data_IF_946281173052
#
_entry.id   IF_946281173052
#
_cell.length_a   1.000
_cell.length_b   1.000
_cell.length_c   1.000
_cell.angle_alpha   90.00
_cell.angle_beta   90.00
_cell.angle_gamma   90.00
#
_symmetry.space_group_name_H-M   'P 1'
#
loop_
_entity.id
_entity.type
_entity.pdbx_description
1 polymer ?
#
# COMPACT_ATOMS: atom_id res chain seq x y z
N UNK A 1 -13.43 -11.69 0.55
CA UNK A 1 -13.81 -10.52 0.11
C UNK A 1 -13.78 -9.60 -1.20
N UNK A 2 -14.30 -9.45 -1.87
CA UNK A 2 -13.85 -8.25 -3.35
C UNK A 2 -14.21 -7.41 -3.82
N UNK A 3 -13.68 -6.78 -4.03
CA UNK A 3 -14.38 -5.38 -5.04
C UNK A 3 -13.94 -4.65 -6.08
N UNK A 4 -14.61 -4.30 -7.22
CA UNK A 4 -14.47 -3.87 -8.45
C UNK A 4 -14.84 -2.56 -8.10
N UNK A 5 -14.03 -1.68 -9.09
CA UNK A 5 -13.67 0.05 -9.38
C UNK A 5 -13.34 0.52 -10.49
N UNK A 6 -14.25 0.89 -11.21
CA UNK A 6 -13.88 1.37 -12.78
C UNK A 6 -14.15 3.00 -12.58
N UNK A 7 -13.01 3.86 -13.33
CA UNK A 7 -12.78 4.94 -13.50
C UNK A 7 -12.87 5.87 -14.92
N UNK A 8 -13.58 6.39 -15.25
CA UNK A 8 -13.80 7.06 -16.86
C UNK A 8 -13.60 8.58 -16.51
N UNK A 9 -12.87 9.26 -17.53
CA UNK A 9 -12.86 10.89 -17.60
C UNK A 9 -14.44 11.29 -18.93
N UNK A 10 -14.81 12.14 -18.21
CA UNK A 10 -16.57 12.96 -19.13
C UNK A 10 -15.34 14.13 -19.73
N UNK A 11 -15.72 14.27 -20.99
CA UNK A 11 -15.26 16.05 -21.33
C UNK A 11 -16.52 16.86 -22.15
N UNK A 12 -16.83 17.52 -21.97
CA UNK A 12 -17.71 18.93 -22.73
C UNK A 12 -18.00 18.18 -23.90
N UNK A 13 -19.13 17.81 -24.24
CA UNK A 13 -19.39 18.34 -26.07
C UNK A 13 -19.34 16.35 -26.12
N UNK A 14 -18.75 15.18 -25.02
CA UNK A 14 -18.50 14.44 -25.49
C UNK A 14 -18.87 12.67 -25.08
N UNK A 15 -18.77 11.65 -25.68
CA UNK A 15 -19.07 10.59 -24.99
C UNK A 15 -18.30 9.73 -23.54
N UNK A 16 -18.30 9.31 -22.80
CA UNK A 16 -17.60 8.84 -21.82
C UNK A 16 -16.64 8.05 -21.97
N UNK A 17 -14.95 8.51 -22.01
CA UNK A 17 -14.40 7.94 -22.45
C UNK A 17 -13.86 6.96 -20.82
N UNK A 18 -13.99 5.35 -21.08
CA UNK A 18 -12.98 4.73 -20.32
C UNK A 18 -11.65 4.86 -19.74
N UNK A 19 -10.95 4.72 -18.73
CA UNK A 19 -9.18 5.21 -18.52
C UNK A 19 -8.82 4.20 -18.18
N UNK A 20 -9.73 3.66 -16.76
CA UNK A 20 -9.48 2.49 -16.18
C UNK A 20 -10.19 1.62 -15.54
N UNK A 21 -10.16 -0.20 -15.67
CA UNK A 21 -10.74 -0.82 -14.39
C UNK A 21 -10.17 -1.41 -13.60
N UNK A 22 -10.03 -1.33 -12.40
CA UNK A 22 -9.21 -2.35 -11.62
C UNK A 22 -10.83 -3.19 -10.84
N UNK A 23 -10.27 -4.36 -10.71
CA UNK A 23 -10.27 -5.68 -9.76
C UNK A 23 -9.58 -5.58 -8.51
N UNK A 24 -10.16 -6.10 -7.18
CA UNK A 24 -9.76 -6.82 -6.16
C UNK A 24 -10.10 -7.62 -5.51
N UNK A 25 -9.30 -8.60 -4.96
CA UNK A 25 -9.76 -10.29 -4.51
C UNK A 25 -8.89 -10.34 -3.08
N UNK A 26 -9.38 -10.35 -2.15
CA UNK A 26 -9.17 -10.87 -0.77
C UNK A 26 -9.53 -11.79 -0.59
N UNK A 27 -8.30 -12.56 -0.13
CA UNK A 27 -8.77 -14.17 0.48
C UNK A 27 -7.70 -13.76 2.37
N UNK A 28 -8.28 -14.63 3.48
CA UNK A 28 -7.95 -14.17 4.82
C UNK A 28 -7.39 -15.69 4.88
N UNK A 29 -6.05 -16.38 5.11
CA UNK A 29 -5.32 -17.32 5.45
C UNK A 29 -5.57 -17.78 6.84
N UNK A 30 -6.15 -16.68 7.88
CA UNK A 30 -5.51 -17.05 9.04
C UNK A 30 -7.09 -17.19 9.94
N UNK A 31 -7.36 -17.62 10.80
CA UNK A 31 -8.23 -17.27 11.70
C UNK A 31 -8.48 -15.19 12.61
N UNK A 32 -9.95 -14.63 12.44
CA UNK A 32 -9.89 -13.55 12.87
C UNK A 32 -9.34 -13.12 14.23
N UNK A 33 -8.93 -13.79 15.15
CA UNK A 33 -8.82 -13.82 16.31
C UNK A 33 -7.44 -14.08 16.50
N UNK A 34 -6.92 -15.01 15.48
CA UNK A 34 -5.18 -15.31 15.23
C UNK A 34 -4.49 -14.38 15.70
N UNK A 35 -3.02 -14.57 16.69
CA UNK A 35 -1.96 -13.30 16.68
C UNK A 35 -1.08 -13.63 15.37
N UNK A 36 -1.50 -14.56 14.87
CA UNK A 36 -0.62 -14.12 13.68
C UNK A 36 -2.14 -14.46 12.35
N UNK A 37 -1.87 -12.64 11.44
CA UNK A 37 -3.21 -12.79 10.39
C UNK A 37 -1.96 -12.85 9.34
N UNK A 38 -2.63 -13.48 8.38
CA UNK A 38 -2.06 -13.66 7.03
C UNK A 38 -3.26 -13.80 6.09
N UNK A 39 -2.99 -13.15 4.59
CA UNK A 39 -3.95 -13.11 3.93
C UNK A 39 -3.53 -12.94 2.52
N UNK A 40 -4.11 -13.04 0.97
CA UNK A 40 -3.38 -12.77 -0.11
C UNK A 40 -4.53 -11.75 -0.01
N UNK A 41 -4.27 -10.52 -1.23
CA UNK A 41 -4.89 -9.72 -2.17
C UNK A 41 -4.26 -9.56 -3.41
N UNK A 42 -5.31 -9.81 -4.55
CA UNK A 42 -4.92 -10.17 -5.98
C UNK A 42 -5.73 -8.57 -6.69
N UNK A 43 -4.98 -7.63 -6.93
CA UNK A 43 -4.92 -6.37 -8.02
C UNK A 43 -5.18 -6.71 -9.25
N UNK A 44 -6.11 -6.71 -10.00
CA UNK A 44 -6.17 -6.21 -11.61
C UNK A 44 -6.41 -5.09 -12.33
N UNK A 45 -5.36 -5.16 -12.58
CA UNK A 45 -5.93 -2.64 -13.77
C UNK A 45 -5.89 -3.52 -15.37
N UNK A 46 -6.87 -3.02 -15.73
CA UNK A 46 -6.57 -2.88 -17.06
C UNK A 46 -7.18 -1.34 -17.34
N UNK A 47 -5.90 -1.11 -18.44
CA UNK A 47 -6.07 0.51 -18.92
C UNK A 47 -6.33 0.58 -20.25
N UNK A 48 -6.75 2.14 -20.87
CA UNK A 48 -7.16 2.22 -21.78
C UNK A 48 -5.56 3.47 -22.26
N UNK A 49 -5.40 3.12 -23.46
CA UNK A 49 -4.13 4.32 -24.29
C UNK A 49 -3.04 3.66 -23.93
N UNK A 50 -1.84 3.96 -24.08
CA UNK A 50 -0.75 3.68 -24.21
C UNK A 50 0.08 3.07 -22.51
N UNK A 51 -0.52 3.19 -21.45
CA UNK A 51 0.06 2.72 -19.97
C UNK A 51 -0.23 1.42 -20.27
N UNK A 52 0.61 0.65 -20.07
CA UNK A 52 0.43 -0.99 -19.49
C UNK A 52 -0.65 -1.58 -18.48
N UNK A 53 -1.09 -2.41 -18.76
CA UNK A 53 -2.04 -3.51 -17.63
C UNK A 53 -1.08 -3.69 -16.68
N UNK A 54 -1.53 -4.29 -15.70
CA UNK A 54 -1.26 -4.66 -14.51
C UNK A 54 -1.87 -6.01 -13.43
N UNK A 55 -1.16 -6.59 -12.78
CA UNK A 55 -1.72 -7.44 -12.19
C UNK A 55 -0.69 -7.81 -10.73
N UNK A 56 -1.12 -7.65 -9.48
CA UNK A 56 -0.43 -7.22 -8.49
C UNK A 56 -0.57 -8.58 -7.51
N UNK A 57 0.41 -8.82 -6.77
CA UNK A 57 -0.03 -10.19 -5.39
C UNK A 57 0.47 -9.51 -4.50
N UNK A 58 -0.30 -9.73 -3.37
CA UNK A 58 0.26 -8.85 -2.24
C UNK A 58 -0.05 -10.01 -0.95
N UNK A 59 1.19 -10.46 -0.38
CA UNK A 59 1.04 -10.62 0.73
C UNK A 59 0.90 -10.35 2.04
N UNK A 60 0.08 -10.20 2.60
CA UNK A 60 -0.65 -9.52 3.63
C UNK A 60 -0.19 -9.94 5.32
N UNK A 61 1.22 -9.58 6.09
CA UNK A 61 1.18 -10.43 6.94
C UNK A 61 0.77 -9.08 8.51
N UNK A 62 0.20 -9.92 9.51
CA UNK A 62 0.05 -9.05 11.07
C UNK A 62 0.83 -10.32 12.33
N UNK A 63 1.85 -9.74 13.12
CA UNK A 63 1.97 -10.90 14.34
C UNK A 63 1.72 -9.36 15.44
N UNK A 64 0.43 -9.93 16.32
CA UNK A 64 0.47 -9.53 17.38
C UNK A 64 1.16 -9.96 18.22
N UNK A 65 2.31 -9.19 19.08
CA UNK A 65 3.26 -9.71 20.23
C UNK A 65 2.23 -9.67 21.30
N UNK A 66 1.81 -8.26 21.61
CA UNK A 66 1.44 -7.89 22.57
C UNK A 66 -0.22 -7.33 22.37
N UNK A 67 -0.90 -7.20 23.57
CA UNK A 67 -2.23 -6.43 23.29
C UNK A 67 -1.91 -4.80 22.75
N UNK A 68 -1.15 -4.03 23.11
CA UNK A 68 -0.64 -3.07 23.12
C UNK A 68 0.33 -2.77 22.03
N UNK A 69 1.54 -3.72 21.26
CA UNK A 69 2.40 -4.13 20.25
C UNK A 69 2.02 -5.17 19.27
N UNK A 70 2.23 -4.47 18.24
CA UNK A 70 1.92 -5.46 16.40
C UNK A 70 2.72 -5.22 15.43
N UNK A 71 3.38 -5.72 14.95
CA UNK A 71 4.12 -5.42 13.43
C UNK A 71 3.29 -6.41 12.03
N UNK A 72 3.31 -5.41 11.41
CA UNK A 72 2.95 -5.65 9.70
C UNK A 72 3.90 -5.83 8.84
N UNK A 73 3.75 -6.84 7.74
CA UNK A 73 4.42 -6.93 6.59
C UNK A 73 3.67 -7.29 5.84
N UNK A 74 3.83 -6.02 4.63
CA UNK A 74 3.36 -6.77 3.55
C UNK A 74 4.38 -6.94 1.92
N UNK A 75 4.66 -8.09 1.66
CA UNK A 75 5.13 -8.04 -0.02
C UNK A 75 4.34 -8.15 -0.95
N UNK A 76 4.32 -7.35 -2.02
CA UNK A 76 4.12 -6.67 -3.17
C UNK A 76 4.65 -7.23 -4.28
N UNK A 77 4.53 -8.33 -5.13
CA UNK A 77 5.00 -8.69 -7.26
C UNK A 77 3.80 -8.29 -7.38
N UNK A 78 4.41 -7.29 -8.31
CA UNK A 78 3.25 -6.86 -9.73
C UNK A 78 4.17 -6.90 -11.26
N UNK A 79 3.12 -7.33 -11.66
CA UNK A 79 3.58 -7.53 -13.36
C UNK A 79 3.15 -6.86 -14.20
N UNK A 80 4.04 -6.01 -15.17
CA UNK A 80 2.85 -4.88 -16.17
C UNK A 80 2.71 -5.58 -17.19
N UNK A 81 1.99 -5.54 -18.01
CA UNK A 81 1.61 -6.53 -19.15
C UNK A 81 0.90 -5.22 -21.09
N UNK A 82 1.60 -5.92 -21.41
CA UNK A 82 0.99 -5.16 -23.09
C UNK A 82 2.15 -4.36 -23.42
N UNK A 83 1.78 -3.29 -24.57
CA UNK A 83 2.54 -2.67 -25.40
C UNK A 83 3.42 -1.44 -23.43
N UNK A 84 4.59 -1.31 -23.98
CA UNK A 84 4.99 -0.68 -22.83
C UNK A 84 5.57 -1.19 -21.51
N UNK A 85 4.86 -2.21 -21.41
CA UNK A 85 5.55 -3.31 -20.24
C UNK A 85 6.75 -2.96 -19.69
N UNK A 86 7.31 -3.22 -18.49
CA UNK A 86 8.31 -2.89 -18.01
C UNK A 86 8.61 -4.38 -17.89
N UNK A 87 10.24 -5.13 -18.06
CA UNK A 87 10.48 -6.48 -18.22
C UNK A 87 10.62 -6.66 -16.16
N UNK A 88 10.44 -8.00 -17.00
CA UNK A 88 10.30 -8.70 -14.77
C UNK A 88 9.33 -8.52 -14.10
N UNK A 89 9.20 -8.71 -12.86
CA UNK A 89 8.66 -8.85 -12.00
C UNK A 89 8.70 -7.60 -11.11
N UNK A 90 8.20 -6.31 -10.78
CA UNK A 90 8.51 -5.62 -9.43
C UNK A 90 7.98 -5.76 -8.37
N UNK A 91 9.01 -6.17 -7.64
CA UNK A 91 9.63 -6.22 -5.87
C UNK A 91 8.95 -4.56 -4.96
N UNK A 92 7.90 -4.84 -3.72
CA UNK A 92 8.08 -4.05 -3.13
C UNK A 92 7.99 -4.58 -1.17
N UNK A 93 8.49 -3.93 -0.40
CA UNK A 93 8.23 -4.67 0.76
C UNK A 93 7.81 -3.54 1.82
N UNK A 94 6.27 -3.36 2.81
CA UNK A 94 6.38 -2.37 3.53
C UNK A 94 6.13 -2.87 4.93
N UNK A 95 6.62 -2.41 5.77
CA UNK A 95 7.01 -2.89 7.12
C UNK A 95 6.07 -1.67 7.87
N UNK A 96 5.57 -2.19 9.10
CA UNK A 96 4.96 -0.80 10.21
C UNK A 96 5.21 -2.27 12.15
N UNK A 97 5.27 -1.03 12.50
CA UNK A 97 5.34 -1.55 13.88
C UNK A 97 4.73 -0.53 14.70
N UNK A 98 3.34 -1.03 14.80
CA UNK A 98 2.41 0.06 15.80
C UNK A 98 2.24 -0.70 17.23
N UNK A 99 2.49 0.06 18.18
CA UNK A 99 2.28 1.06 19.37
C UNK A 99 1.21 1.32 19.69
N UNK A 100 0.50 0.80 20.37
CA UNK A 100 -1.01 1.76 20.94
C UNK A 100 -0.94 2.07 22.62
N UNK A 101 -1.18 3.03 23.12
CA UNK A 101 -1.43 3.66 24.69
C UNK A 101 -2.49 2.76 25.81
N UNK A 102 -3.24 2.03 24.78
CA UNK A 102 -4.89 1.49 25.08
C UNK A 102 -5.97 2.55 25.08
N UNK A 103 -5.62 3.99 24.48
CA UNK A 103 -6.43 4.65 23.97
C UNK A 103 -6.38 4.74 22.95
N UNK A 104 -7.37 5.73 22.13
CA UNK A 104 -7.28 5.70 20.33
C UNK A 104 -6.15 6.35 19.88
N UNK A 105 -5.19 6.11 20.16
CA UNK A 105 -4.06 7.02 20.11
C UNK A 105 -3.24 5.34 19.56
N UNK A 106 -2.55 5.73 18.39
CA UNK A 106 -1.11 4.61 17.88
C UNK A 106 0.40 5.40 17.15
N UNK A 107 0.85 4.40 17.69
CA UNK A 107 2.34 5.68 17.22
C UNK A 107 3.40 4.28 16.69
N UNK A 108 4.39 4.66 15.72
CA UNK A 108 4.64 3.65 14.92
C UNK A 108 5.91 3.78 14.49
N UNK A 109 6.61 3.03 13.45
CA UNK A 109 7.60 3.37 12.90
C UNK A 109 6.97 2.30 11.58
N UNK A 110 7.27 3.35 10.23
CA UNK A 110 7.59 2.18 8.94
C UNK A 110 8.45 2.72 8.06
N UNK A 111 8.50 1.57 6.73
CA UNK A 111 9.54 1.50 6.25
C UNK A 111 8.91 0.57 4.93
N UNK A 112 9.46 1.19 4.01
CA UNK A 112 8.70 1.41 2.30
C UNK A 112 10.19 0.81 1.35
N UNK A 113 10.14 -0.64 0.83
CA UNK A 113 11.04 -0.69 0.22
C UNK A 113 10.86 -0.86 -1.43
N UNK A 114 10.84 0.14 -2.36
CA UNK A 114 11.04 -0.23 -3.68
C UNK A 114 12.17 -1.23 -4.65
N UNK A 115 12.37 -2.21 -4.31
CA UNK A 115 13.63 -3.02 -4.67
C UNK A 115 13.98 -3.18 -6.24
N UNK A 116 13.04 -2.74 -6.96
CA UNK A 116 12.83 -2.80 -8.67
C UNK A 116 12.40 -3.69 -9.29
N UNK A 117 13.15 -4.31 -10.28
CA UNK A 117 12.58 -5.60 -11.19
C UNK A 117 13.23 -6.52 -11.39
N UNK A 118 12.81 -7.94 -11.37
CA UNK A 118 13.40 -9.30 -11.01
C UNK A 118 14.41 -9.24 -12.85
N UNK A 119 14.11 -8.39 -13.56
CA UNK A 119 14.60 -8.61 -15.38
C UNK A 119 16.04 -7.61 -14.88
N UNK A 120 15.87 -7.17 -14.07
CA UNK A 120 17.42 -5.97 -13.17
C UNK A 120 17.17 -5.51 -11.97
N UNK A 121 17.75 -6.05 -10.91
CA UNK A 121 17.62 -6.05 -9.36
C UNK A 121 18.88 -5.17 -9.42
N UNK A 122 18.66 -3.96 -9.01
CA UNK A 122 19.12 -2.89 -9.05
C UNK A 122 20.10 -2.88 -7.78
N UNK A 123 21.06 -3.00 -7.60
CA UNK A 123 21.98 -2.64 -6.64
C UNK A 123 21.48 -1.46 -5.44
N UNK A 124 21.59 -1.45 -4.33
CA UNK A 124 20.71 -1.07 -3.26
C UNK A 124 20.60 0.77 -3.19
N UNK A 125 21.54 0.97 -3.67
CA UNK A 125 21.43 2.92 -3.89
C UNK A 125 20.61 3.23 -5.24
N UNK A 126 20.38 1.81 -6.06
CA UNK A 126 19.23 2.21 -6.99
C UNK A 126 17.65 2.05 -6.64
N UNK A 127 17.59 1.52 -5.70
CA UNK A 127 16.43 0.55 -5.17
C UNK A 127 15.93 1.75 -4.27
N UNK A 128 14.29 2.19 -3.86
CA UNK A 128 14.32 3.35 -3.12
C UNK A 128 13.71 2.61 -1.30
N UNK A 129 14.62 3.05 -0.90
CA UNK A 129 14.24 2.84 0.72
C UNK A 129 13.93 4.03 1.87
N UNK A 130 12.86 3.93 2.74
CA UNK A 130 12.10 4.91 3.16
C UNK A 130 11.83 4.41 4.66
N UNK A 131 12.41 5.01 5.61
CA UNK A 131 11.81 4.31 7.26
C UNK A 131 11.66 5.75 7.85
N UNK A 132 10.37 5.68 8.53
CA UNK A 132 10.15 6.88 9.73
C UNK A 132 8.80 6.69 10.57
N UNK A 133 8.86 7.53 11.26
CA UNK A 133 7.90 7.71 12.52
C UNK A 133 6.50 8.18 11.72
N UNK A 134 5.35 7.71 12.68
CA UNK A 134 4.05 8.49 12.02
C UNK A 134 3.05 8.17 13.49
N UNK A 135 2.29 8.68 13.65
CA UNK A 135 1.42 8.52 14.99
C UNK A 135 -0.24 8.64 14.04
N UNK A 136 -1.07 8.49 14.87
CA UNK A 136 -2.24 8.08 14.42
C UNK A 136 -3.57 8.53 15.54
N UNK A 137 -4.10 9.86 15.49
CA UNK A 137 -5.16 10.43 16.76
C UNK A 137 -6.54 10.83 16.61
N UNK A 138 -7.37 10.28 17.41
CA UNK A 138 -8.57 10.78 16.83
C UNK A 138 -8.71 12.44 17.07
N UNK A 139 -9.39 13.00 16.23
CA UNK A 139 -9.70 14.62 15.92
C UNK A 139 -11.41 15.12 15.92
N UNK A 140 -11.86 15.43 17.35
CA UNK A 140 -13.34 15.44 17.13
C UNK A 140 -14.22 14.00 17.02
N UNK A 141 -15.37 14.29 16.61
CA UNK A 141 -16.18 13.27 16.47
C UNK A 141 -16.05 12.31 14.89
N UNK A 142 -15.29 11.14 14.59
CA UNK A 142 -15.41 10.27 13.70
C UNK A 142 -14.20 10.31 13.15
N UNK A 143 -13.26 11.42 13.58
CA UNK A 143 -12.00 11.73 12.39
C UNK A 143 -10.94 11.10 13.00
N UNK A 144 -9.82 10.66 12.20
CA UNK A 144 -8.25 9.72 12.29
C UNK A 144 -7.13 11.44 11.70
N UNK A 145 -6.95 11.78 12.20
CA UNK A 145 -5.89 12.16 11.68
C UNK A 145 -4.11 11.75 11.94
N UNK A 146 -3.40 11.33 10.46
CA UNK A 146 -2.04 10.52 11.02
C UNK A 146 -1.32 11.44 10.38
N UNK A 147 -0.11 12.01 10.59
CA UNK A 147 0.80 12.40 10.22
C UNK A 147 2.11 11.52 10.51
N UNK A 148 2.84 11.81 9.50
CA UNK A 148 4.26 10.86 9.34
C UNK A 148 5.39 11.02 8.35
N UNK A 149 6.83 10.97 9.23
CA UNK A 149 7.65 11.74 8.32
C UNK A 149 8.66 9.95 7.64
N UNK A 150 8.86 10.46 6.97
CA UNK A 150 9.79 9.06 6.10
C UNK A 150 11.31 9.67 5.34
N UNK A 151 12.46 9.39 5.98
CA UNK A 151 13.78 9.39 5.40
C UNK A 151 14.04 8.69 4.80
N UNK A 152 14.66 8.96 3.12
CA UNK A 152 15.36 8.68 2.74
C UNK A 152 16.41 7.52 3.40
N UNK A 153 16.86 6.46 2.92
CA UNK A 153 18.00 5.25 3.38
C UNK A 153 18.87 5.26 1.62
N UNK A 154 18.36 5.84 0.89
CA UNK A 154 19.23 4.88 -0.53
C UNK A 154 19.08 6.91 -1.29
N UNK A 155 20.12 6.53 -2.45
CA UNK A 155 19.81 7.88 -3.47
C UNK A 155 19.13 8.10 -4.17
N UNK A 156 18.25 6.49 -4.84
CA UNK A 156 16.51 6.75 -5.62
C UNK A 156 15.91 7.29 -4.68
N UNK A 157 15.98 7.35 -2.84
CA UNK A 157 15.06 8.16 -2.03
C UNK A 157 14.91 9.26 -2.25
N UNK A 158 13.50 10.11 -1.96
CA UNK A 158 13.60 11.61 -1.64
C UNK A 158 14.44 11.22 -0.21
N UNK A 159 14.97 12.50 0.25
CA UNK A 159 15.40 12.42 1.81
C UNK A 159 14.44 12.65 2.42
N UNK A 160 13.58 13.74 2.55
CA UNK A 160 12.67 13.59 3.29
C UNK A 160 10.98 13.52 2.40
N UNK A 161 10.44 12.82 3.24
CA UNK A 161 8.13 13.14 2.59
C UNK A 161 7.61 12.68 3.77
N UNK A 162 7.01 14.21 3.92
CA UNK A 162 5.79 14.37 5.04
C UNK A 162 4.83 13.42 4.51
N UNK A 163 3.66 12.98 5.01
CA UNK A 163 2.45 12.78 4.97
C UNK A 163 1.57 12.54 5.79
N UNK A 164 0.47 13.47 5.06
CA UNK A 164 -0.35 13.67 6.21
C UNK A 164 -2.20 12.80 5.96
N UNK A 165 -2.60 11.97 6.20
CA UNK A 165 -3.75 11.53 6.32
C UNK A 165 -5.02 11.68 6.95
N UNK A 166 -5.94 12.20 6.71
CA UNK A 166 -6.93 12.36 7.13
C UNK A 166 -8.44 11.01 6.89
N UNK A 167 -8.74 10.52 7.94
CA UNK A 167 -9.66 9.57 7.43
C UNK A 167 -11.19 9.46 8.37
N UNK A 168 -12.39 9.79 8.18
CA UNK A 168 -13.25 9.47 8.59
C UNK A 168 -14.60 8.26 8.72
N UNK A 169 -14.44 7.64 9.56
CA UNK A 169 -15.24 6.80 9.74
C UNK A 169 -16.63 7.22 9.87
N UNK A 170 -17.43 7.08 8.91
CA UNK A 170 -19.06 7.47 8.53
C UNK A 170 -19.78 6.12 9.62
N UNK A 171 -20.36 6.29 10.23
CA UNK A 171 -21.52 5.15 11.35
C UNK A 171 -22.15 4.52 10.38
N UNK A 172 -22.02 3.20 10.38
CA UNK A 172 -23.23 2.46 10.09
C UNK A 172 -24.09 2.15 10.85
#
# INVERSE_FOLDING_TARGET
MGRIVGEGIWREGGALQFRQASANLYWQLSDDDARFRSGLRLDATIRNGTAPDGVSLFFLSEQKWTDSFSTRAILVTSKEMGDQAANGIKLETRLRADCTDGSKRHFGIEAYDLHGTTARLAPYDRQRHQIGPYASFPVGTGWTVTPGLLLGLSQASPDMEFRLFFSRRLDQ
#
